data_IF_608831261027
#
_entry.id   IF_608831261027
#
_cell.length_a   1.000
_cell.length_b   1.000
_cell.length_c   1.000
_cell.angle_alpha   90.00
_cell.angle_beta   90.00
_cell.angle_gamma   90.00
#
_symmetry.space_group_name_H-M   'P 1'
#
loop_
_entity.id
_entity.type
_entity.pdbx_description
1 polymer ?
#
# COMPACT_ATOMS: atom_id res chain seq x y z
N UNK A 1 12.71 -49.50 -38.59
CA UNK A 1 13.87 -48.30 -39.22
C UNK A 1 13.58 -47.83 -37.65
N UNK A 2 14.00 -47.85 -36.05
CA UNK A 2 14.25 -47.05 -35.32
C UNK A 2 14.79 -45.77 -35.08
N UNK A 3 14.20 -44.70 -34.85
CA UNK A 3 14.87 -43.38 -35.11
C UNK A 3 16.00 -42.95 -33.85
N UNK A 4 16.63 -42.94 -34.72
CA UNK A 4 17.79 -42.18 -33.73
C UNK A 4 17.66 -41.40 -32.71
N UNK A 5 16.72 -40.58 -32.56
CA UNK A 5 16.01 -39.58 -31.29
C UNK A 5 15.98 -40.71 -30.20
N UNK A 6 15.88 -41.54 -30.33
CA UNK A 6 15.78 -42.50 -28.75
C UNK A 6 17.05 -42.67 -28.35
N UNK A 7 17.87 -43.16 -29.16
CA UNK A 7 19.00 -43.73 -28.84
C UNK A 7 20.19 -42.27 -27.59
N UNK A 8 19.64 -41.18 -28.61
CA UNK A 8 20.07 -39.83 -28.00
C UNK A 8 20.07 -39.80 -26.66
N UNK A 9 18.63 -39.87 -26.58
CA UNK A 9 17.71 -38.97 -24.98
C UNK A 9 18.20 -40.59 -23.73
N UNK A 10 18.13 -41.61 -23.90
CA UNK A 10 19.47 -42.87 -23.41
C UNK A 10 20.21 -43.05 -22.86
N UNK A 11 21.06 -42.18 -24.18
CA UNK A 11 22.48 -42.03 -23.16
C UNK A 11 22.77 -40.80 -22.68
N UNK A 12 22.19 -39.71 -22.83
CA UNK A 12 22.13 -38.67 -21.95
C UNK A 12 21.96 -39.14 -20.12
N UNK A 13 20.75 -39.87 -20.37
CA UNK A 13 20.20 -40.25 -19.26
C UNK A 13 21.31 -41.37 -18.21
N UNK A 14 21.79 -41.80 -18.95
CA UNK A 14 23.04 -42.94 -18.48
C UNK A 14 24.39 -41.85 -18.08
N UNK A 15 24.97 -40.83 -18.69
CA UNK A 15 26.09 -40.37 -18.45
C UNK A 15 25.57 -39.38 -17.28
N UNK A 16 24.52 -38.74 -17.38
CA UNK A 16 24.22 -37.93 -16.27
C UNK A 16 23.86 -38.55 -14.82
N UNK A 17 23.55 -39.85 -14.72
CA UNK A 17 23.20 -40.77 -13.65
C UNK A 17 21.63 -40.11 -13.05
N UNK A 18 21.14 -40.75 -11.82
CA UNK A 18 20.29 -40.49 -11.49
C UNK A 18 19.86 -38.75 -10.92
N UNK A 19 19.34 -38.45 -11.58
CA UNK A 19 19.18 -36.89 -11.36
C UNK A 19 18.77 -36.57 -9.82
N UNK A 20 20.05 -36.23 -9.05
CA UNK A 20 19.50 -35.54 -7.65
C UNK A 20 18.44 -34.27 -7.72
N UNK A 21 17.33 -34.38 -7.85
CA UNK A 21 16.49 -33.38 -7.94
C UNK A 21 16.44 -32.76 -6.68
N UNK A 22 17.10 -33.20 -5.86
CA UNK A 22 16.66 -32.88 -4.39
C UNK A 22 16.74 -31.47 -3.80
N UNK A 23 17.67 -30.65 -4.23
CA UNK A 23 18.41 -29.54 -3.69
C UNK A 23 17.93 -28.35 -4.81
N UNK A 24 18.47 -28.40 -5.55
CA UNK A 24 18.43 -26.81 -6.78
C UNK A 24 16.63 -26.70 -7.28
N UNK A 25 15.87 -27.87 -7.57
CA UNK A 25 14.61 -27.76 -7.90
C UNK A 25 14.03 -27.24 -6.24
N UNK A 26 14.10 -27.73 -6.07
CA UNK A 26 13.51 -27.06 -4.38
C UNK A 26 13.74 -25.46 -4.32
N UNK A 27 15.24 -25.12 -4.41
CA UNK A 27 15.42 -23.99 -4.13
C UNK A 27 14.98 -23.19 -5.32
N UNK A 28 15.12 -23.44 -6.57
CA UNK A 28 13.94 -22.68 -7.29
C UNK A 28 12.59 -22.56 -7.23
N UNK A 29 11.82 -23.86 -6.32
CA UNK A 29 10.32 -23.25 -6.32
C UNK A 29 10.04 -22.38 -4.95
N UNK A 30 10.88 -22.76 -4.09
CA UNK A 30 11.35 -21.42 -3.04
C UNK A 30 11.69 -20.28 -3.15
N UNK A 31 12.49 -19.96 -4.26
CA UNK A 31 12.46 -18.35 -5.05
C UNK A 31 10.94 -17.67 -6.18
N UNK A 32 10.84 -18.98 -6.42
CA UNK A 32 9.16 -18.84 -6.93
C UNK A 32 8.22 -18.33 -6.45
N UNK A 33 7.67 -19.25 -5.18
CA UNK A 33 6.57 -19.45 -4.28
C UNK A 33 7.01 -17.87 -3.22
N UNK A 34 8.20 -17.45 -2.74
CA UNK A 34 8.14 -16.61 -1.69
C UNK A 34 8.31 -15.09 -2.78
N UNK A 35 8.91 -15.29 -3.97
CA UNK A 35 9.03 -13.75 -4.71
C UNK A 35 8.25 -12.39 -4.22
N UNK A 36 6.89 -12.45 -3.96
CA UNK A 36 6.33 -11.34 -3.51
C UNK A 36 7.19 -11.02 -2.43
N UNK A 37 6.81 -11.90 -1.34
CA UNK A 37 7.09 -11.86 0.40
C UNK A 37 8.78 -11.46 0.56
N UNK A 38 9.33 -11.80 -0.50
CA UNK A 38 11.37 -11.21 -0.19
C UNK A 38 10.96 -9.62 -0.79
N UNK A 39 9.97 -9.66 -2.05
CA UNK A 39 10.21 -8.15 -2.44
C UNK A 39 9.71 -7.34 -0.99
N UNK A 40 8.61 -7.23 -0.59
CA UNK A 40 7.92 -6.57 0.62
C UNK A 40 9.50 -6.68 1.98
N UNK A 41 9.38 -7.74 2.07
CA UNK A 41 10.88 -7.71 3.20
C UNK A 41 11.86 -6.95 2.51
N UNK A 42 12.58 -6.79 1.67
CA UNK A 42 13.53 -5.96 0.99
C UNK A 42 13.22 -4.45 0.69
N UNK A 43 11.96 -4.45 0.34
CA UNK A 43 11.54 -3.14 0.30
C UNK A 43 11.94 -2.42 2.06
N UNK A 44 10.87 -2.86 2.76
CA UNK A 44 11.38 -2.76 4.56
C UNK A 44 12.70 -2.41 4.70
N UNK A 45 13.59 -3.10 4.56
CA UNK A 45 14.99 -3.15 4.68
C UNK A 45 16.13 -2.45 3.82
N UNK A 46 15.44 -1.93 3.06
CA UNK A 46 15.82 -0.52 1.62
C UNK A 46 15.35 0.32 2.70
N UNK A 47 14.13 0.36 3.18
CA UNK A 47 13.52 2.23 4.18
C UNK A 47 14.40 2.08 5.23
N UNK A 48 14.74 1.08 5.84
CA UNK A 48 15.38 1.06 7.45
C UNK A 48 16.84 1.46 7.01
N UNK A 49 17.63 0.81 5.76
CA UNK A 49 19.11 1.24 5.70
C UNK A 49 19.12 2.86 4.98
N UNK A 50 17.68 3.12 4.34
CA UNK A 50 18.14 5.11 4.39
C UNK A 50 18.08 5.66 5.28
N UNK A 51 17.05 5.14 6.60
CA UNK A 51 16.69 5.81 7.57
C UNK A 51 18.00 6.32 8.32
N UNK A 52 18.69 4.50 8.31
CA UNK A 52 20.25 4.76 8.90
C UNK A 52 21.02 5.69 8.52
N UNK A 53 21.29 5.68 7.60
CA UNK A 53 22.36 6.73 6.75
C UNK A 53 21.83 7.82 6.89
N UNK A 54 20.67 8.35 6.97
CA UNK A 54 20.11 9.80 6.93
C UNK A 54 20.53 10.47 7.99
N UNK A 55 20.26 9.24 9.13
CA UNK A 55 20.79 9.64 10.49
C UNK A 55 21.77 9.27 11.30
N UNK A 56 23.01 8.68 10.00
CA UNK A 56 23.97 8.60 10.80
C UNK A 56 24.35 7.61 11.70
N UNK A 57 23.60 6.50 12.12
CA UNK A 57 23.52 5.55 12.87
C UNK A 57 23.99 4.24 11.97
N UNK A 58 24.70 3.73 12.72
CA UNK A 58 25.36 2.35 12.65
C UNK A 58 24.23 1.00 12.68
N UNK A 59 24.46 0.18 12.21
CA UNK A 59 23.19 -1.02 12.70
C UNK A 59 23.55 -1.75 13.90
N UNK A 60 24.80 -1.58 14.10
CA UNK A 60 25.20 -2.08 15.96
C UNK A 60 24.35 -0.81 16.86
N UNK A 61 24.01 0.29 16.53
CA UNK A 61 23.34 1.23 17.43
C UNK A 61 22.03 0.93 16.91
N UNK A 62 21.09 0.68 15.25
CA UNK A 62 20.37 0.11 15.95
C UNK A 62 19.58 -1.15 16.32
N UNK A 63 20.81 -1.80 16.33
CA UNK A 63 20.16 -3.18 17.21
C UNK A 63 20.07 -2.69 19.05
N UNK A 64 20.96 -2.49 19.23
CA UNK A 64 21.08 -1.58 20.64
C UNK A 64 19.71 -0.58 21.08
N UNK A 65 19.29 0.03 19.78
CA UNK A 65 18.02 0.89 19.74
C UNK A 65 16.69 -0.47 20.04
N UNK A 66 16.83 -1.22 19.38
CA UNK A 66 16.02 -2.28 19.32
C UNK A 66 16.06 -3.29 20.20
N UNK A 67 16.94 -3.42 21.36
CA UNK A 67 17.18 -4.70 22.16
C UNK A 67 17.70 -5.97 21.11
N UNK A 68 17.85 -6.16 20.53
CA UNK A 68 18.32 -7.38 19.83
C UNK A 68 19.92 -7.45 19.61
N UNK A 69 19.93 -8.87 18.96
CA UNK A 69 21.43 -9.21 18.30
C UNK A 69 22.06 -8.26 16.92
N UNK A 70 23.03 -7.80 17.04
CA UNK A 70 23.77 -7.27 15.57
C UNK A 70 23.38 -8.48 14.92
N UNK A 71 23.82 -9.79 14.96
CA UNK A 71 23.83 -10.81 14.48
C UNK A 71 21.92 -10.68 13.51
N UNK A 72 21.22 -10.60 14.35
CA UNK A 72 19.83 -10.93 13.90
C UNK A 72 19.73 -9.75 12.90
N UNK A 73 19.86 -8.15 13.06
CA UNK A 73 19.82 -7.32 12.06
C UNK A 73 20.66 -7.65 11.06
N UNK A 74 21.73 -8.52 11.10
CA UNK A 74 22.41 -8.49 9.98
C UNK A 74 21.85 -9.55 8.85
N UNK A 75 20.67 -10.73 9.74
CA UNK A 75 20.00 -11.07 8.86
C UNK A 75 18.41 -10.57 8.23
N UNK A 76 18.52 -9.66 8.77
CA UNK A 76 17.19 -8.57 8.06
C UNK A 76 17.66 -8.21 7.50
N UNK A 77 18.89 -7.65 7.17
CA UNK A 77 19.12 -7.01 6.77
C UNK A 77 19.81 -7.35 4.99
N UNK A 78 19.55 -9.08 4.73
CA UNK A 78 19.57 -9.68 3.45
C UNK A 78 18.15 -9.81 2.74
N UNK A 79 17.26 -9.29 3.57
CA UNK A 79 15.74 -9.32 2.73
C UNK A 79 14.93 -10.23 2.79
N UNK A 80 15.45 -11.38 3.32
CA UNK A 80 14.80 -12.66 3.16
C UNK A 80 13.65 -13.40 4.04
N UNK A 81 14.35 -12.41 5.42
CA UNK A 81 13.27 -12.32 6.73
C UNK A 81 11.95 -12.16 6.41
N UNK A 82 10.76 -12.66 7.02
CA UNK A 82 9.26 -12.30 7.31
C UNK A 82 9.35 -11.47 8.48
N UNK A 83 8.96 -10.41 8.35
CA UNK A 83 8.53 -9.30 9.43
C UNK A 83 7.32 -9.47 9.62
N UNK A 84 6.97 -9.77 11.55
CA UNK A 84 5.75 -9.54 11.77
C UNK A 84 5.09 -8.26 12.12
N UNK A 85 3.99 -7.95 11.95
CA UNK A 85 3.51 -6.68 12.10
C UNK A 85 4.19 -6.28 13.26
N UNK A 86 4.18 -6.98 14.19
CA UNK A 86 4.90 -6.02 16.09
C UNK A 86 5.96 -5.72 15.82
N UNK A 87 7.08 -6.41 14.68
CA UNK A 87 8.78 -6.07 14.36
C UNK A 87 8.36 -5.02 13.73
N UNK A 88 7.77 -5.14 12.61
CA UNK A 88 7.34 -3.77 11.55
C UNK A 88 7.26 -2.62 12.85
N UNK A 89 6.20 -2.62 13.92
CA UNK A 89 5.93 -1.52 15.00
C UNK A 89 7.07 -0.97 15.15
N UNK A 90 7.78 -2.23 16.11
CA UNK A 90 8.86 -2.05 16.71
C UNK A 90 10.21 -0.77 16.05
N UNK A 91 10.37 -1.36 14.60
CA UNK A 91 11.14 -0.56 13.91
C UNK A 91 10.78 1.09 13.64
N UNK A 92 9.32 1.03 13.74
CA UNK A 92 9.40 2.35 13.42
C UNK A 92 8.95 3.51 14.36
N UNK A 93 8.75 2.84 15.54
CA UNK A 93 8.59 3.10 16.64
C UNK A 93 10.04 3.50 17.15
N UNK A 94 11.49 3.04 17.10
CA UNK A 94 12.50 3.26 17.28
C UNK A 94 13.49 4.28 16.28
N UNK A 95 12.47 4.28 15.09
CA UNK A 95 13.40 4.98 13.91
C UNK A 95 12.16 6.53 13.76
N UNK A 96 11.34 6.36 14.54
CA UNK A 96 9.90 7.25 14.42
C UNK A 96 10.01 7.42 12.34
N UNK A 97 9.33 6.40 11.78
CA UNK A 97 9.15 6.45 10.49
C UNK A 97 7.67 5.50 9.80
N UNK A 98 7.21 5.46 8.82
CA UNK A 98 6.12 4.73 7.93
C UNK A 98 6.95 3.73 7.65
N UNK A 99 6.91 2.52 7.87
CA UNK A 99 7.58 1.46 6.49
C UNK A 99 6.41 0.92 6.11
N UNK A 100 4.84 0.74 6.80
CA UNK A 100 3.70 0.15 5.66
C UNK A 100 2.78 1.27 5.60
N UNK A 101 2.45 1.54 3.85
CA UNK A 101 1.33 2.32 4.39
C UNK A 101 -0.22 1.69 3.59
N UNK A 102 -1.07 1.90 4.14
CA UNK A 102 -2.46 1.49 3.65
C UNK A 102 -3.21 2.03 2.50
N UNK A 103 -2.88 2.05 1.41
CA UNK A 103 -3.43 2.22 0.41
C UNK A 103 -5.10 2.35 -0.25
N UNK A 104 -5.57 3.08 0.69
CA UNK A 104 -7.11 3.53 0.51
C UNK A 104 -7.46 3.59 -0.97
N UNK A 105 -8.03 2.67 -2.05
CA UNK A 105 -8.11 3.44 -3.41
C UNK A 105 -9.73 3.21 -3.49
N UNK A 106 -10.48 4.82 -2.87
CA UNK A 106 -11.89 5.26 -3.32
C UNK A 106 -11.92 5.20 -4.75
N UNK A 107 -12.89 4.16 -5.05
CA UNK A 107 -13.67 4.13 -6.15
C UNK A 107 -14.43 5.56 -6.58
N UNK A 108 -14.60 6.44 -7.13
CA UNK A 108 -15.58 7.19 -7.04
C UNK A 108 -16.70 6.82 -7.82
N UNK A 109 -17.54 6.71 -6.48
CA UNK A 109 -19.43 6.10 -6.74
C UNK A 109 -19.50 7.24 -7.41
N UNK A 110 -19.86 6.91 -8.65
CA UNK A 110 -20.70 7.49 -9.83
C UNK A 110 -22.03 7.85 -8.66
N UNK A 111 -21.72 9.13 -8.65
CA UNK A 111 -23.30 9.67 -8.38
C UNK A 111 -24.25 9.64 -8.98
N UNK A 112 -25.35 8.46 -9.08
CA UNK A 112 -26.31 8.83 -10.39
C UNK A 112 -26.74 10.07 -9.08
N UNK A 113 -26.96 10.77 -9.93
CA UNK A 113 -28.19 12.10 -9.42
C UNK A 113 -29.45 10.98 -8.83
N UNK A 114 -29.96 10.35 -8.81
CA UNK A 114 -31.03 10.08 -8.48
C UNK A 114 -31.54 8.84 -7.00
N UNK A 115 -30.23 8.95 -5.88
CA UNK A 115 -29.89 8.53 -4.78
C UNK A 115 -29.94 9.54 -3.56
N UNK A 116 -29.95 10.62 -3.69
CA UNK A 116 -30.45 12.03 -2.90
C UNK A 116 -31.45 11.74 -2.40
N UNK A 117 -33.13 11.32 -3.56
CA UNK A 117 -34.05 11.21 -2.88
C UNK A 117 -34.57 10.22 -1.87
N UNK A 118 -33.17 9.00 -1.68
CA UNK A 118 -33.91 8.31 -1.17
C UNK A 118 -33.29 7.91 0.93
N UNK A 119 -31.82 9.18 0.88
CA UNK A 119 -31.50 9.16 2.18
C UNK A 119 -31.71 9.84 2.95
N UNK A 120 -32.35 10.67 3.16
CA UNK A 120 -33.32 11.00 4.05
C UNK A 120 -34.43 10.67 5.03
N UNK A 121 -34.41 9.49 5.61
CA UNK A 121 -35.64 9.02 6.42
C UNK A 121 -35.63 10.23 7.79
N UNK A 122 -35.00 11.21 7.48
CA UNK A 122 -35.29 11.99 8.66
C UNK A 122 -36.43 13.45 8.38
N UNK A 123 -37.13 13.25 8.87
CA UNK A 123 -37.88 14.74 8.61
C UNK A 123 -37.48 15.74 9.49
N UNK A 124 -37.10 16.64 8.87
CA UNK A 124 -36.25 17.44 8.89
C UNK A 124 -37.26 18.46 10.47
N UNK A 125 -36.76 18.37 11.78
CA UNK A 125 -37.57 18.98 12.58
C UNK A 125 -37.59 20.58 12.44
N UNK A 126 -38.91 20.73 12.10
CA UNK A 126 -39.01 22.61 12.33
C UNK A 126 -38.83 23.54 12.91
N UNK A 127 -37.72 23.18 13.67
CA UNK A 127 -37.19 24.17 14.35
C UNK A 127 -35.62 24.57 13.47
N UNK A 128 -35.02 23.71 12.94
CA UNK A 128 -34.01 23.75 12.59
C UNK A 128 -33.87 24.53 10.67
N UNK A 129 -35.08 24.55 10.11
CA UNK A 129 -35.54 25.74 9.31
C UNK A 129 -35.28 26.91 9.34
N UNK A 130 -35.15 27.67 10.48
CA UNK A 130 -34.90 29.16 10.78
C UNK A 130 -33.78 29.63 10.84
N UNK A 131 -32.60 28.32 11.00
CA UNK A 131 -31.05 28.91 11.64
C UNK A 131 -30.27 27.94 9.90
N UNK A 132 -30.54 28.25 9.05
CA UNK A 132 -29.69 28.28 7.58
C UNK A 132 -29.62 29.42 6.76
N UNK A 133 -28.62 30.62 7.33
CA UNK A 133 -27.44 31.21 6.57
C UNK A 133 -26.68 30.19 6.43
N UNK A 134 -25.84 30.42 5.12
CA UNK A 134 -24.79 30.14 4.39
C UNK A 134 -24.97 28.99 3.64
N UNK A 135 -25.81 28.93 2.80
CA UNK A 135 -25.21 28.17 1.18
C UNK A 135 -26.23 28.72 0.05
N UNK A 136 -26.28 29.99 -0.11
CA UNK A 136 -27.02 30.56 -1.20
C UNK A 136 -26.04 30.88 -3.33
N UNK A 137 -24.48 30.85 -2.80
CA UNK A 137 -23.45 31.00 -3.41
C UNK A 137 -22.86 30.13 -4.28
N UNK A 138 -23.58 29.16 -5.01
CA UNK A 138 -22.83 28.42 -6.24
C UNK A 138 -23.76 28.82 -7.27
N UNK A 139 -23.17 29.44 -8.42
CA UNK A 139 -23.90 29.47 -9.57
C UNK A 139 -25.42 29.80 -9.98
N UNK A 140 -25.83 30.94 -10.70
CA UNK A 140 -25.88 31.68 -11.58
C UNK A 140 -26.51 32.79 -12.05
N UNK A 141 -25.11 33.57 -12.64
CA UNK A 141 -25.43 34.59 -13.84
C UNK A 141 -25.83 34.50 -14.62
N UNK A 142 -26.92 34.40 -14.78
CA UNK A 142 -27.76 34.90 -16.16
C UNK A 142 -29.35 35.15 -16.43
N UNK A 143 -29.58 35.63 -16.44
CA UNK A 143 -30.43 36.85 -17.51
C UNK A 143 -31.50 38.05 -16.29
N UNK A 144 -31.59 38.99 -17.38
CA UNK A 144 -32.27 40.35 -16.69
C UNK A 144 -33.61 39.49 -17.62
N UNK A 145 -34.67 40.48 -16.46
CA UNK A 145 -35.56 41.20 -16.88
C UNK A 145 -36.60 41.42 -15.90
N UNK A 146 -36.55 42.68 -15.88
CA UNK A 146 -38.31 42.94 -15.47
C UNK A 146 -38.11 43.68 -13.81
N UNK A 147 -38.00 44.79 -13.34
CA UNK A 147 -39.10 45.43 -13.23
C UNK A 147 -38.14 46.59 -11.83
N UNK A 148 -38.82 47.49 -12.60
CA UNK A 148 -38.32 48.85 -11.42
C UNK A 148 -39.51 49.09 -10.70
N UNK A 149 -39.14 49.66 -9.52
CA UNK A 149 -40.18 50.69 -9.02
C UNK A 149 -38.75 51.30 -8.28
N UNK A 150 -38.94 52.39 -8.05
CA UNK A 150 -38.46 53.70 -6.81
C UNK A 150 -38.71 53.32 -5.23
N UNK A 151 -38.30 53.56 -4.43
CA UNK A 151 -38.42 55.19 -3.47
C UNK A 151 -37.43 55.40 -3.40
N UNK A 152 -36.79 56.82 -3.92
CA UNK A 152 -36.64 57.73 -2.67
C UNK A 152 -36.52 58.14 -1.32
N UNK A 153 -35.56 57.92 -0.63
CA UNK A 153 -35.55 59.43 0.52
C UNK A 153 -36.25 59.12 1.77
N UNK A 154 -35.81 60.18 2.42
CA UNK A 154 -36.22 60.42 4.27
C UNK A 154 -36.77 59.98 5.00
N UNK A 155 -35.46 60.14 6.10
CA UNK A 155 -35.40 60.81 6.98
C UNK A 155 -36.26 60.92 7.56
#
# INVERSE_FOLDING_TARGET
MSKPIINNIKRLEEIVGPIQTSDWLSELEKRAVNRSRRNYSQKIVIRILRELRARNLSKKDFATMLGITPQAINNWMKGEVNFTLETVEKIEDALDVALIEIQVKRSPVKATNNAVSEILPYKLPHQLAKIVPIVSWIGDERSQSGSQILTKSIS
#
